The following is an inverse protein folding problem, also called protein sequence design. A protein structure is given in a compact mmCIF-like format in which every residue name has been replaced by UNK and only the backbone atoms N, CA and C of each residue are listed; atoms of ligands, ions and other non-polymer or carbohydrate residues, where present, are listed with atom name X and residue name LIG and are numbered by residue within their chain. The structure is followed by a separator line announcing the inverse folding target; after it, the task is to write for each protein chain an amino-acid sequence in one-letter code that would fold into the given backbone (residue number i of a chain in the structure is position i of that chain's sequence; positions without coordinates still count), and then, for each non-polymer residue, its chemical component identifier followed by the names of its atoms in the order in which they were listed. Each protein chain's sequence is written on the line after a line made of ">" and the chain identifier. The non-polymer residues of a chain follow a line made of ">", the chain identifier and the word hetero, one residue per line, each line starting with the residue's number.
data_IF_990882794599
#
_entry.id   IF_990882794599
#
_cell.length_a   1.000
_cell.length_b   1.000
_cell.length_c   1.000
_cell.angle_alpha   90.00
_cell.angle_beta   90.00
_cell.angle_gamma   90.00
#
_symmetry.space_group_name_H-M   'P 1'
#
loop_
_entity.id
_entity.type
_entity.pdbx_description
1 polymer ?
#
# COMPACT_ATOMS: atom_id res chain seq x y z
N UNK A 1 6.20 34.69 16.75
CA UNK A 1 5.86 33.18 15.84
C UNK A 1 4.89 33.16 14.64
N UNK A 2 5.61 32.79 13.32
CA UNK A 2 4.46 33.29 12.00
C UNK A 2 3.53 32.57 11.70
N UNK A 3 2.45 32.55 12.25
CA UNK A 3 1.30 31.38 12.35
C UNK A 3 1.03 30.92 10.26
N UNK A 4 1.88 30.83 9.39
CA UNK A 4 1.46 30.46 8.36
C UNK A 4 0.81 29.09 8.04
N UNK A 5 0.35 28.62 8.94
CA UNK A 5 -0.79 27.62 9.40
C UNK A 5 -2.40 28.09 9.27
N UNK A 6 -2.43 29.19 9.46
CA UNK A 6 -3.85 29.80 9.75
C UNK A 6 -4.63 30.17 8.52
N UNK A 7 -4.41 30.05 7.37
CA UNK A 7 -4.95 30.53 5.58
C UNK A 7 -4.70 28.94 5.14
N UNK A 8 -4.31 27.89 6.12
CA UNK A 8 -4.28 26.57 4.59
C UNK A 8 -5.98 25.79 4.63
N UNK A 9 -6.31 26.34 3.45
CA UNK A 9 -8.01 25.49 3.35
C UNK A 9 -7.88 24.05 2.73
N UNK A 10 -8.22 22.96 3.50
CA UNK A 10 -8.39 21.32 3.22
C UNK A 10 -8.01 21.17 1.22
N UNK A 11 -7.89 22.59 0.57
CA UNK A 11 -8.20 22.06 -0.60
C UNK A 11 -6.61 22.93 -0.97
N UNK A 12 -6.04 24.06 -0.46
CA UNK A 12 -4.68 24.14 -0.84
C UNK A 12 -3.56 23.39 -1.18
N UNK A 13 -2.88 23.71 -2.27
CA UNK A 13 -2.13 22.37 -3.39
C UNK A 13 -0.51 23.01 -2.40
N UNK A 14 -0.54 21.67 -1.97
CA UNK A 14 0.86 21.58 -1.27
C UNK A 14 1.90 20.73 -1.85
N UNK A 15 3.63 21.71 -2.01
CA UNK A 15 4.10 20.25 -2.55
C UNK A 15 4.39 19.00 -1.61
N UNK A 16 5.02 17.71 -2.33
CA UNK A 16 5.34 17.00 -0.72
C UNK A 16 6.28 17.43 0.38
N UNK A 17 7.17 18.50 -0.11
CA UNK A 17 7.77 18.92 0.77
C UNK A 17 7.09 19.74 2.25
N UNK A 18 6.40 20.64 1.56
CA UNK A 18 5.56 21.21 2.39
C UNK A 18 4.60 20.40 3.31
N UNK A 19 3.55 19.65 2.65
CA UNK A 19 2.94 18.60 3.48
C UNK A 19 3.40 17.57 4.49
N UNK A 20 5.04 17.53 4.30
CA UNK A 20 5.13 16.53 5.07
C UNK A 20 5.75 17.26 6.27
N UNK A 21 6.38 18.99 6.03
CA UNK A 21 6.30 19.67 7.45
C UNK A 21 5.57 20.72 7.80
N UNK A 22 4.26 20.84 7.36
CA UNK A 22 3.12 21.89 8.13
C UNK A 22 1.79 20.13 7.97
N UNK A 23 1.16 19.39 7.37
CA UNK A 23 0.50 18.86 8.17
C UNK A 23 0.93 17.55 8.53
N UNK A 24 2.33 17.07 8.32
CA UNK A 24 2.68 16.31 9.47
C UNK A 24 3.67 16.27 10.71
N UNK A 25 4.01 17.36 10.74
CA UNK A 25 4.83 18.20 11.55
C UNK A 25 6.35 17.78 11.52
N UNK A 26 6.89 17.17 9.95
CA UNK A 26 8.29 16.35 9.73
C UNK A 26 8.30 14.86 9.98
N UNK A 27 7.29 14.22 10.45
CA UNK A 27 7.37 12.85 10.92
C UNK A 27 7.39 12.35 10.05
N UNK A 28 7.34 12.20 8.52
CA UNK A 28 6.99 11.51 7.05
C UNK A 28 8.24 12.45 6.34
N UNK A 29 8.85 11.74 5.48
CA UNK A 29 9.81 13.02 4.34
C UNK A 29 9.09 12.83 3.80
N UNK A 30 9.28 13.58 2.31
CA UNK A 30 8.65 14.06 1.15
C UNK A 30 8.90 12.50 0.24
N UNK A 31 9.94 12.01 0.41
CA UNK A 31 10.29 10.82 -0.47
C UNK A 31 9.30 9.59 0.20
N UNK A 32 8.67 9.08 1.48
CA UNK A 32 7.92 8.54 1.54
C UNK A 32 6.58 8.33 0.86
N UNK A 33 6.06 10.20 1.51
CA UNK A 33 5.06 10.78 0.60
C UNK A 33 5.18 10.59 -0.89
N UNK A 34 6.32 10.41 -1.72
CA UNK A 34 6.59 9.91 -3.28
C UNK A 34 6.03 9.09 -3.19
N UNK A 35 6.42 7.92 -2.14
CA UNK A 35 6.66 6.20 -2.80
C UNK A 35 4.59 5.94 -2.74
N UNK A 36 4.69 6.42 -1.47
CA UNK A 36 3.03 6.25 -1.43
C UNK A 36 2.27 6.81 -2.62
N UNK A 37 2.48 7.69 -2.99
CA UNK A 37 2.46 8.17 -4.35
C UNK A 37 1.99 7.23 -5.73
N UNK A 38 3.24 6.91 -5.45
CA UNK A 38 3.12 5.62 -6.73
C UNK A 38 2.78 4.03 -6.30
N UNK A 39 2.36 4.13 -4.98
CA UNK A 39 1.56 2.67 -4.82
C UNK A 39 0.18 3.26 -4.96
N UNK A 40 -0.30 3.90 -5.10
CA UNK A 40 -1.68 4.50 -5.32
C UNK A 40 -2.40 4.81 -3.67
N UNK A 41 -1.47 4.94 -2.74
CA UNK A 41 -1.81 4.76 -1.71
C UNK A 41 -2.39 6.71 -1.10
N UNK A 42 -1.76 7.27 -1.50
CA UNK A 42 -1.84 9.03 -1.42
C UNK A 42 -2.38 9.67 -2.64
N UNK A 43 -3.25 10.15 -2.81
CA UNK A 43 -3.94 11.06 -4.00
C UNK A 43 -3.41 12.11 -4.13
N UNK A 44 -2.48 12.49 -5.31
CA UNK A 44 -1.48 13.80 -5.57
C UNK A 44 -2.41 14.10 -7.17
N UNK A 45 -1.86 15.38 -6.72
CA UNK A 45 -2.52 16.22 -8.49
C UNK A 45 -1.18 16.46 -9.32
N UNK A 46 -1.14 16.12 -10.17
CA UNK A 46 -0.05 16.94 -11.38
C UNK A 46 -0.84 18.31 -12.13
N UNK A 47 -0.10 19.35 -11.07
CA UNK A 47 0.00 20.45 -12.08
C UNK A 47 1.36 21.12 -12.78
N UNK A 48 1.14 20.80 -14.01
CA UNK A 48 2.44 20.86 -15.66
C UNK A 48 3.20 20.36 -14.45
N UNK A 49 4.31 20.43 -14.24
CA UNK A 49 5.40 19.63 -13.94
C UNK A 49 5.84 19.42 -12.66
N UNK A 50 4.72 19.95 -11.88
CA UNK A 50 5.34 19.91 -10.25
C UNK A 50 4.03 18.77 -9.74
N UNK A 51 3.95 18.30 -8.72
CA UNK A 51 3.47 17.04 -8.18
C UNK A 51 2.64 18.22 -6.92
N UNK A 52 1.60 18.15 -6.58
CA UNK A 52 1.08 19.06 -5.33
C UNK A 52 0.28 17.61 -4.84
N UNK A 53 -0.09 17.90 -3.55
CA UNK A 53 -1.05 17.03 -2.37
C UNK A 53 -1.79 18.68 -2.00
N UNK A 54 -3.05 18.05 -1.29
CA UNK A 54 -4.20 18.62 -0.50
C UNK A 54 -3.73 17.98 1.17
N UNK A 55 -3.97 19.09 1.75
CA UNK A 55 -4.57 18.78 3.26
C UNK A 55 -5.35 17.68 3.33
N UNK A 56 -6.83 17.56 2.70
CA UNK A 56 -7.45 16.77 2.96
C UNK A 56 -7.12 15.57 2.42
N UNK A 57 -6.41 15.29 1.32
CA UNK A 57 -5.92 13.97 0.93
C UNK A 57 -4.88 13.27 2.33
N UNK A 58 -4.17 14.04 2.65
CA UNK A 58 -2.76 13.57 3.54
C UNK A 58 -4.27 13.09 5.15
N UNK A 59 -5.22 13.93 5.29
CA UNK A 59 -6.32 13.22 6.31
C UNK A 59 -6.49 12.01 5.81
N UNK A 60 -7.09 11.98 4.96
CA UNK A 60 -7.48 10.56 4.23
C UNK A 60 -6.75 9.23 4.03
N UNK A 61 -5.60 9.83 3.87
CA UNK A 61 -4.61 8.83 4.00
C UNK A 61 -4.18 8.46 5.29
N UNK A 62 -3.81 9.24 6.30
CA UNK A 62 -3.57 9.01 7.86
C UNK A 62 -4.75 8.16 8.03
N UNK A 63 -6.14 8.31 7.67
CA UNK A 63 -6.97 7.31 7.80
C UNK A 63 -6.94 5.49 7.16
N UNK A 64 -6.49 5.83 5.80
CA UNK A 64 -6.04 4.39 5.41
C UNK A 64 -4.79 4.27 6.35
N UNK A 65 -3.80 4.52 6.92
CA UNK A 65 -2.76 4.21 7.62
C UNK A 65 -3.42 3.96 8.80
N UNK A 66 -4.32 4.14 9.73
CA UNK A 66 -4.82 3.98 10.66
C UNK A 66 -5.21 2.72 11.12
N UNK A 67 -4.18 1.81 11.22
CA UNK A 67 -4.15 0.18 12.13
C UNK A 67 -5.29 -0.11 13.34
N UNK A 68 -5.78 -0.73 13.08
CA UNK A 68 -7.05 -0.80 14.20
C UNK A 68 -6.31 -1.23 15.14
N UNK A 69 -6.07 -1.09 16.09
CA UNK A 69 -5.30 -1.81 17.40
C UNK A 69 -5.92 -3.36 17.37
N UNK A 70 -5.23 -4.54 17.49
CA UNK A 70 -5.63 -5.87 17.55
C UNK A 70 -6.55 -6.09 18.83
N UNK A 71 -7.40 -5.81 19.12
CA UNK A 71 -7.83 -6.35 20.03
C UNK A 71 -7.26 -7.27 20.65
N UNK A 72 -6.72 -7.63 21.89
CA UNK A 72 -6.06 -8.61 22.35
C UNK A 72 -7.24 -9.89 22.66
N UNK A 73 -7.85 -10.16 21.33
CA UNK A 73 -8.67 -11.31 21.19
C UNK A 73 -7.54 -12.75 20.24
N UNK A 74 -7.49 -13.55 21.40
CA UNK A 74 -7.28 -14.98 20.96
C UNK A 74 -6.46 -15.14 19.86
N UNK A 75 -5.16 -15.39 19.22
CA UNK A 75 -4.27 -16.13 18.05
C UNK A 75 -5.28 -17.02 17.57
N UNK A 76 -6.08 -16.51 16.24
CA UNK A 76 -6.74 -16.86 15.78
C UNK A 76 -5.84 -17.10 14.65
N UNK A 77 -5.75 -18.59 13.90
CA UNK A 77 -4.63 -18.86 12.77
C UNK A 77 -5.53 -18.08 11.91
N UNK A 78 -4.66 -17.16 11.10
CA UNK A 78 -4.79 -17.06 9.67
C UNK A 78 -3.28 -16.63 9.25
N UNK A 79 -2.83 -17.41 8.57
CA UNK A 79 -1.18 -17.42 8.08
C UNK A 79 -0.53 -18.73 7.51
N UNK A 80 -1.03 -18.59 6.16
CA UNK A 80 -0.76 -19.31 5.04
C UNK A 80 -1.08 -20.07 4.30
N UNK A 81 -1.81 -19.39 2.98
CA UNK A 81 -2.18 -20.25 1.80
C UNK A 81 -1.48 -20.34 1.07
N UNK A 82 0.03 -20.88 1.08
CA UNK A 82 0.72 -21.53 0.20
C UNK A 82 0.91 -22.99 0.23
N UNK A 83 0.20 -23.64 1.34
CA UNK A 83 0.49 -25.12 1.14
C UNK A 83 -0.62 -25.81 0.23
N UNK A 84 -1.98 -25.25 0.13
CA UNK A 84 -2.68 -26.40 -0.59
C UNK A 84 -2.53 -26.07 -2.31
N UNK A 85 -1.60 -24.98 -2.85
CA UNK A 85 -1.05 -25.37 -4.01
C UNK A 85 -0.56 -26.20 -4.13
N UNK A 86 0.54 -27.25 -3.26
CA UNK A 86 1.81 -27.93 -3.10
C UNK A 86 1.04 -29.68 -3.57
N UNK A 87 -0.16 -30.07 -2.69
CA UNK A 87 -0.99 -31.10 -3.19
C UNK A 87 -1.40 -31.50 -4.57
N UNK A 88 -1.90 -30.58 -5.26
CA UNK A 88 -2.34 -29.77 -6.45
C UNK A 88 -1.58 -29.98 -7.77
N UNK A 89 -0.47 -29.77 -7.05
CA UNK A 89 0.81 -29.70 -8.32
C UNK A 89 1.14 -31.27 -8.30
N UNK A 90 1.09 -32.13 -7.39
CA UNK A 90 1.80 -33.04 -7.40
C UNK A 90 1.02 -34.38 -7.98
N UNK A 91 -0.45 -34.08 -7.59
CA UNK A 91 -1.73 -34.51 -8.68
C UNK A 91 -1.61 -34.93 -9.74
N UNK A 92 -1.19 -33.69 -10.29
CA UNK A 92 -0.95 -33.33 -11.91
C UNK A 92 0.00 -33.87 -12.66
N UNK A 93 1.50 -33.61 -11.93
CA UNK A 93 3.04 -34.45 -11.89
C UNK A 93 2.76 -35.70 -12.10
N UNK A 94 2.00 -36.56 -11.62
CA UNK A 94 1.90 -38.21 -11.17
C UNK A 94 1.16 -38.23 -12.56
N UNK A 95 -0.68 -37.65 -13.13
CA UNK A 95 -0.78 -37.98 -14.28
C UNK A 95 -0.09 -38.09 -15.40
N UNK A 96 1.06 -36.87 -15.43
CA UNK A 96 1.44 -37.31 -16.63
C UNK A 96 2.72 -37.82 -17.12
N UNK A 97 3.15 -38.31 -15.45
CA UNK A 97 4.16 -39.57 -15.46
C UNK A 97 3.80 -40.63 -16.49
N UNK A 98 2.42 -40.76 -15.53
CA UNK A 98 1.63 -41.83 -16.23
C UNK A 98 1.46 -41.99 -17.70
N UNK A 99 0.87 -40.79 -18.25
CA UNK A 99 0.67 -40.69 -19.68
C UNK A 99 1.61 -40.80 -20.81
N UNK A 100 3.08 -40.30 -20.05
CA UNK A 100 4.47 -40.48 -20.69
C UNK A 100 4.44 -42.14 -20.76
N UNK A 101 4.53 -42.98 -19.54
CA UNK A 101 4.64 -44.10 -19.65
C UNK A 101 3.80 -45.22 -20.56
N UNK A 102 2.85 -45.07 -20.37
CA UNK A 102 1.54 -45.67 -21.63
C UNK A 102 1.76 -45.31 -22.86
N UNK A 103 2.61 -43.90 -23.42
CA UNK A 103 2.96 -43.89 -24.54
C UNK A 103 4.36 -44.24 -24.74
N UNK A 104 5.42 -44.60 -23.84
CA UNK A 104 6.81 -45.28 -24.10
C UNK A 104 6.17 -46.64 -24.45
N UNK A 105 5.44 -47.49 -24.00
CA UNK A 105 5.23 -48.71 -23.83
C UNK A 105 4.92 -49.23 -25.53
N UNK A 106 4.53 -48.40 -26.13
CA UNK A 106 3.85 -48.68 -27.46
C UNK A 106 4.95 -49.14 -28.66
#
# INVERSE_FOLDING_TARGET
>A
MDNRADSLTPNTPLSLKEAAEICLRGIVKASTLRAAAERGELAIERLGRRIVVTPAAIEAWRERCRVRAKSPGIAGADGGDTYRTAEVALASARAQIEKLKKAAKR
#
